data_IF_537728027938
#
_entry.id   IF_537728027938
#
_cell.length_a   1.000
_cell.length_b   1.000
_cell.length_c   1.000
_cell.angle_alpha   90.00
_cell.angle_beta   90.00
_cell.angle_gamma   90.00
#
_symmetry.space_group_name_H-M   'P 1'
#
loop_
_entity.id
_entity.type
_entity.pdbx_description
1 polymer ?
#
# COMPACT_ATOMS: atom_id res chain seq x y z
N UNK A 1 32.83 7.33 9.29
CA UNK A 1 32.14 6.31 8.87
C UNK A 1 31.52 5.42 10.32
N UNK A 2 30.06 5.22 10.29
CA UNK A 2 29.29 4.58 10.76
C UNK A 2 29.67 2.98 11.18
N UNK A 3 29.69 2.46 11.82
CA UNK A 3 29.83 0.76 12.46
C UNK A 3 28.51 0.59 11.70
N UNK A 4 27.59 0.84 11.28
CA UNK A 4 25.97 0.33 10.47
C UNK A 4 25.57 1.15 10.05
N UNK A 5 24.98 1.11 8.74
CA UNK A 5 23.86 1.51 7.99
C UNK A 5 22.71 1.88 8.56
N UNK A 6 21.79 2.76 8.40
CA UNK A 6 20.25 2.15 7.98
C UNK A 6 19.56 3.43 6.90
N UNK A 7 19.49 2.34 5.94
CA UNK A 7 18.94 2.92 4.56
C UNK A 7 16.69 2.67 4.92
N UNK A 8 16.66 4.33 5.26
CA UNK A 8 15.35 4.64 5.36
C UNK A 8 15.22 5.80 4.35
N UNK A 9 15.48 5.66 2.87
CA UNK A 9 15.08 6.21 1.97
C UNK A 9 14.25 6.52 1.08
N UNK A 10 12.85 5.80 1.87
CA UNK A 10 11.55 5.48 0.88
C UNK A 10 11.35 4.78 -0.15
N UNK A 11 10.55 5.15 -1.06
CA UNK A 11 10.13 4.34 -2.35
C UNK A 11 12.14 4.90 -3.10
N UNK A 12 12.61 5.33 -3.13
CA UNK A 12 13.57 5.60 -3.98
C UNK A 12 14.67 4.43 -3.64
N UNK A 13 14.87 3.96 -2.06
CA UNK A 13 15.67 2.84 -1.70
C UNK A 13 16.90 3.25 -2.10
N UNK A 14 17.67 3.92 -2.22
CA UNK A 14 19.24 4.58 -2.73
C UNK A 14 20.01 3.37 -2.68
N UNK A 15 20.44 2.97 -1.34
CA UNK A 15 21.76 1.61 -1.13
C UNK A 15 20.89 0.21 -1.38
N UNK A 16 19.32 0.41 -1.41
CA UNK A 16 19.20 -1.13 -1.45
C UNK A 16 18.90 -0.95 -2.97
N UNK A 17 18.94 -0.39 -3.70
CA UNK A 17 19.12 -0.34 -5.65
C UNK A 17 20.17 -0.45 -5.75
N UNK A 18 21.41 0.10 -5.00
CA UNK A 18 22.88 0.22 -5.62
C UNK A 18 23.06 -1.15 -5.61
N UNK A 19 22.94 -1.88 -4.54
CA UNK A 19 23.57 -3.06 -3.78
C UNK A 19 22.35 -4.30 -4.40
N UNK A 20 21.50 -3.67 -5.43
CA UNK A 20 20.95 -5.03 -5.90
C UNK A 20 20.22 -5.64 -4.79
N UNK A 21 19.41 -5.20 -3.84
CA UNK A 21 19.16 -5.92 -2.36
C UNK A 21 17.85 -6.74 -3.01
N UNK A 22 17.37 -6.27 -4.30
CA UNK A 22 15.94 -7.06 -4.32
C UNK A 22 15.43 -6.38 -5.62
N UNK A 23 14.75 -6.76 -6.47
CA UNK A 23 14.44 -6.92 -8.20
C UNK A 23 13.38 -5.77 -8.00
N UNK A 24 13.91 -4.33 -8.50
CA UNK A 24 12.55 -3.02 -8.09
C UNK A 24 11.78 -3.57 -9.83
N UNK A 25 12.61 -4.11 -10.89
CA UNK A 25 11.96 -3.85 -11.83
C UNK A 25 11.07 -4.95 -11.76
N UNK A 26 10.36 -5.86 -11.15
CA UNK A 26 9.64 -6.95 -10.67
C UNK A 26 8.59 -6.01 -9.92
N UNK A 27 8.97 -5.29 -9.03
CA UNK A 27 7.65 -4.32 -8.46
C UNK A 27 6.77 -4.12 -9.22
N UNK A 28 5.59 -3.90 -8.58
CA UNK A 28 4.90 -2.70 -9.34
C UNK A 28 4.57 -1.00 -8.73
N UNK A 29 4.75 -0.62 -9.74
CA UNK A 29 4.60 0.96 -9.36
C UNK A 29 3.41 1.28 -9.62
N UNK A 30 3.08 2.60 -8.35
CA UNK A 30 1.49 3.19 -7.85
C UNK A 30 1.91 4.32 -7.76
N UNK A 31 1.33 5.36 -8.05
CA UNK A 31 0.96 7.01 -7.21
C UNK A 31 0.05 7.14 -6.63
N UNK A 32 0.05 8.20 -5.56
CA UNK A 32 -0.71 8.84 -4.52
C UNK A 32 -0.30 10.66 -4.85
N UNK A 33 -1.49 11.14 -4.89
CA UNK A 33 -1.66 12.38 -4.37
C UNK A 33 -3.05 12.64 -3.88
N UNK A 34 -2.82 13.69 -2.89
CA UNK A 34 -3.28 13.93 -1.56
C UNK A 34 -3.44 15.72 -1.62
N UNK A 35 -4.62 16.37 -1.30
CA UNK A 35 -4.85 17.55 -0.96
C UNK A 35 -4.85 17.62 0.84
N UNK A 36 -4.60 18.36 1.31
CA UNK A 36 -5.20 18.97 2.61
C UNK A 36 -5.79 20.28 2.57
N UNK A 37 -7.07 20.16 2.88
CA UNK A 37 -8.00 21.31 2.66
C UNK A 37 -8.93 21.61 3.98
N UNK A 38 -9.38 23.12 3.58
CA UNK A 38 -10.33 23.23 5.01
C UNK A 38 -11.47 23.23 4.35
N UNK A 39 -13.06 23.49 4.88
CA UNK A 39 -14.03 23.91 4.40
C UNK A 39 -14.97 22.74 5.03
N UNK A 40 -15.92 22.57 4.72
CA UNK A 40 -17.12 21.68 5.38
C UNK A 40 -16.80 19.89 5.13
N UNK A 41 -16.73 19.15 5.89
CA UNK A 41 -17.12 18.43 5.73
C UNK A 41 -18.36 17.42 6.92
N UNK A 42 -19.17 16.68 6.14
CA UNK A 42 -20.38 16.52 6.54
C UNK A 42 -20.25 14.82 7.03
N UNK A 43 -19.36 14.33 7.67
CA UNK A 43 -18.98 12.97 8.30
C UNK A 43 -17.81 13.05 9.18
N UNK A 44 -17.63 12.08 10.19
CA UNK A 44 -16.59 11.91 10.64
C UNK A 44 -15.45 10.62 10.80
N UNK A 45 -16.31 10.56 9.29
CA UNK A 45 -15.34 8.68 8.80
C UNK A 45 -14.87 9.05 7.93
N UNK A 46 -14.09 7.86 7.82
CA UNK A 46 -12.70 7.64 6.69
C UNK A 46 -13.86 7.26 5.07
N UNK A 47 -13.68 8.35 4.23
CA UNK A 47 -14.62 7.50 2.95
C UNK A 47 -13.45 7.28 2.09
N UNK A 48 -14.14 5.76 1.63
CA UNK A 48 -12.75 5.24 0.51
C UNK A 48 -13.75 5.37 -1.53
N UNK A 49 -13.13 5.42 -1.92
CA UNK A 49 -14.13 5.28 -3.15
C UNK A 49 -13.68 4.27 -3.88
N UNK A 50 -14.13 3.21 -4.70
CA UNK A 50 -13.67 2.48 -5.51
C UNK A 50 -14.56 2.39 -6.57
N UNK A 51 -13.75 3.19 -7.44
CA UNK A 51 -14.73 3.48 -8.64
C UNK A 51 -13.41 3.65 -10.05
N UNK A 52 -13.53 3.27 -10.85
CA UNK A 52 -12.35 3.57 -12.23
C UNK A 52 -12.50 4.90 -12.67
N UNK A 53 -14.35 5.41 -12.66
CA UNK A 53 -14.21 6.57 -13.42
C UNK A 53 -13.61 7.79 -12.32
N UNK A 54 -13.59 7.60 -10.83
CA UNK A 54 -12.60 8.50 -10.25
C UNK A 54 -11.24 8.15 -9.92
N UNK A 55 -10.77 7.25 -9.75
CA UNK A 55 -9.40 6.79 -9.43
C UNK A 55 -8.91 5.15 -10.15
N UNK A 56 -8.85 5.33 -11.56
CA UNK A 56 -8.77 4.07 -12.39
C UNK A 56 -7.41 3.52 -11.59
N UNK A 57 -7.90 1.71 -11.52
CA UNK A 57 -6.48 1.23 -10.97
C UNK A 57 -6.62 1.23 -10.00
N UNK A 58 -7.36 2.28 -9.37
CA UNK A 58 -6.96 2.48 -7.57
C UNK A 58 -8.37 2.71 -6.51
N UNK A 59 -8.08 3.73 -5.80
CA UNK A 59 -9.50 4.37 -5.53
C UNK A 59 -8.79 5.55 -4.77
N UNK A 60 -9.61 6.53 -4.42
CA UNK A 60 -9.67 8.04 -3.51
C UNK A 60 -10.34 7.54 -2.43
N UNK A 61 -9.79 8.90 -1.80
CA UNK A 61 -10.27 9.13 -0.55
C UNK A 61 -10.55 9.72 -0.14
N UNK A 62 -11.41 10.11 1.44
CA UNK A 62 -11.29 11.68 1.99
C UNK A 62 -11.33 11.33 3.53
N UNK A 63 -10.07 11.47 4.46
CA UNK A 63 -9.93 11.33 5.66
C UNK A 63 -10.27 12.73 6.68
N UNK A 64 -11.09 12.60 7.72
CA UNK A 64 -11.31 13.33 8.50
C UNK A 64 -10.33 13.46 9.32
N UNK A 65 -10.33 15.23 10.02
CA UNK A 65 -9.23 16.31 10.56
C UNK A 65 -9.97 16.67 11.40
N UNK A 66 -9.33 17.86 12.38
CA UNK A 66 -9.76 18.42 13.18
C UNK A 66 -10.53 19.91 12.52
N UNK A 67 -9.33 20.77 12.07
CA UNK A 67 -9.65 21.51 11.54
C UNK A 67 -9.75 21.42 10.00
N UNK A 68 -8.95 20.68 9.73
CA UNK A 68 -9.09 20.07 8.07
C UNK A 68 -9.03 18.85 7.92
N UNK A 69 -9.24 18.38 6.72
CA UNK A 69 -9.66 16.95 6.13
C UNK A 69 -8.55 16.61 4.79
N UNK A 70 -8.43 15.73 4.41
CA UNK A 70 -7.62 14.83 3.30
C UNK A 70 -8.29 14.59 2.01
N UNK A 71 -8.69 15.11 0.69
CA UNK A 71 -8.64 14.21 0.13
C UNK A 71 -7.69 13.55 -1.03
N UNK A 72 -7.66 12.47 -1.17
CA UNK A 72 -6.75 11.74 -2.65
C UNK A 72 -7.17 10.44 -3.81
N UNK A 73 -6.37 10.75 -4.48
CA UNK A 73 -6.52 9.56 -5.16
C UNK A 73 -5.51 9.05 -5.41
N UNK A 74 -5.12 7.42 -5.82
CA UNK A 74 -4.05 6.78 -5.54
C UNK A 74 -4.58 5.89 -6.76
N UNK A 75 -3.89 5.25 -7.79
CA UNK A 75 -3.85 4.07 -8.34
C UNK A 75 -2.15 3.27 -8.48
N UNK A 76 -2.36 1.78 -8.92
CA UNK A 76 -1.03 0.96 -9.59
C UNK A 76 -1.38 1.35 -10.87
N UNK A 77 -0.37 1.23 -11.39
CA UNK A 77 0.41 1.99 -13.22
C UNK A 77 -0.21 0.83 -13.71
N UNK A 78 -0.33 -0.50 -13.88
CA UNK A 78 -1.00 -1.98 -14.15
C UNK A 78 -2.58 -1.60 -14.38
N UNK A 79 -3.17 -1.12 -13.59
CA UNK A 79 -4.19 -1.06 -13.29
C UNK A 79 -4.78 -0.16 -14.16
N UNK A 80 -3.98 0.93 -13.60
CA UNK A 80 -4.70 2.68 -14.62
C UNK A 80 -3.99 2.25 -15.99
N UNK A 81 -3.70 1.69 -16.58
CA UNK A 81 -3.31 1.30 -18.22
C UNK A 81 -4.07 0.28 -18.41
N UNK A 82 -5.09 -0.16 -17.37
CA UNK A 82 -5.85 -1.20 -18.39
C UNK A 82 -7.79 -0.61 -18.44
N UNK A 83 -7.38 0.63 -17.30
CA UNK A 83 -8.98 0.88 -16.60
C UNK A 83 -9.44 2.40 -16.75
N UNK A 84 -8.31 3.23 -17.16
CA UNK A 84 -8.37 4.23 -17.61
C UNK A 84 -9.11 5.11 -18.74
N UNK A 85 -9.89 5.41 -18.60
CA UNK A 85 -11.07 6.15 -19.96
C UNK A 85 -10.32 7.39 -20.81
N UNK A 86 -9.48 7.62 -20.30
CA UNK A 86 -8.38 8.93 -21.06
C UNK A 86 -6.84 8.90 -19.99
N UNK A 87 -6.07 9.95 -20.51
CA UNK A 87 -4.64 9.73 -20.49
C UNK A 87 -4.53 11.17 -19.16
N UNK A 88 -6.00 11.39 -18.20
CA UNK A 88 -5.34 12.68 -17.32
C UNK A 88 -4.74 12.49 -16.46
N UNK A 89 -3.78 13.31 -16.03
CA UNK A 89 -3.14 13.34 -14.45
C UNK A 89 -3.55 13.15 -13.28
N UNK A 90 -3.28 12.74 -12.58
CA UNK A 90 -3.81 12.62 -11.23
C UNK A 90 -3.95 13.67 -10.69
N UNK A 91 -3.30 14.77 -10.92
CA UNK A 91 -3.61 16.29 -10.51
C UNK A 91 -5.57 16.40 -11.07
N UNK A 92 -5.84 15.71 -12.29
CA UNK A 92 -6.57 16.20 -12.88
C UNK A 92 -8.05 14.88 -12.10
N UNK A 93 -7.15 13.98 -11.84
CA UNK A 93 -8.75 12.99 -11.00
C UNK A 93 -8.69 13.69 -9.52
N UNK A 94 -7.55 14.19 -9.03
CA UNK A 94 -8.00 14.87 -7.81
C UNK A 94 -8.49 16.18 -7.45
N UNK A 95 -8.60 16.91 -8.74
CA UNK A 95 -9.23 17.96 -8.37
C UNK A 95 -11.01 17.69 -9.20
N UNK A 96 -11.37 16.77 -9.84
CA UNK A 96 -12.24 16.13 -9.79
C UNK A 96 -13.21 15.13 -8.84
N UNK A 97 -12.20 14.75 -8.24
CA UNK A 97 -12.83 13.92 -7.02
C UNK A 97 -12.86 14.92 -5.90
N UNK A 98 -12.29 16.30 -5.52
CA UNK A 98 -12.91 17.42 -5.07
C UNK A 98 -14.15 18.23 -5.02
N UNK A 99 -14.78 18.00 -6.26
CA UNK A 99 -15.87 18.49 -6.49
C UNK A 99 -17.41 17.68 -6.71
N UNK A 100 -16.96 15.80 -6.25
CA UNK A 100 -17.67 14.53 -7.13
C UNK A 100 -18.93 14.44 -5.77
N UNK A 101 -18.65 14.71 -4.42
CA UNK A 101 -19.52 14.95 -3.56
C UNK A 101 -19.95 15.80 -2.94
N UNK A 102 -21.25 15.63 -2.62
CA UNK A 102 -21.91 16.97 -1.69
C UNK A 102 -21.90 16.68 -0.34
N UNK A 103 -21.11 15.69 0.37
CA UNK A 103 -21.18 15.60 1.76
C UNK A 103 -19.80 16.52 2.68
N UNK A 104 -19.07 17.44 1.06
CA UNK A 104 -17.55 18.16 1.41
C UNK A 104 -18.10 19.28 0.61
N UNK A 105 -17.25 20.54 1.12
CA UNK A 105 -17.02 21.29 0.15
C UNK A 105 -15.53 22.05 0.65
N UNK A 106 -14.80 22.52 -0.41
CA UNK A 106 -13.19 22.87 -0.51
C UNK A 106 -13.65 24.58 -0.50
N UNK A 107 -13.06 25.11 0.73
CA UNK A 107 -12.97 26.30 0.43
C UNK A 107 -11.20 27.06 0.65
N UNK A 108 -10.81 26.04 1.43
CA UNK A 108 -8.81 26.49 0.61
C UNK A 108 -8.47 24.88 0.84
N UNK A 109 -7.28 24.39 -0.09
CA UNK A 109 -5.89 24.39 -0.30
C UNK A 109 -4.75 24.33 0.90
N UNK A 110 -4.72 23.43 1.77
CA UNK A 110 -3.35 24.83 2.16
C UNK A 110 -1.68 23.68 1.72
N UNK A 111 -2.22 22.57 1.37
CA UNK A 111 -1.09 21.82 1.00
C UNK A 111 -1.44 20.66 0.20
N UNK A 112 -0.35 20.41 -0.69
CA UNK A 112 -0.18 18.98 -1.29
C UNK A 112 0.80 17.61 -1.64
N UNK A 113 0.76 16.92 -1.05
CA UNK A 113 1.26 16.00 -0.76
C UNK A 113 1.66 15.04 -2.09
N UNK A 114 2.03 14.26 -2.52
CA UNK A 114 2.26 13.24 -3.79
C UNK A 114 3.48 12.36 -3.24
N UNK A 115 3.13 11.09 -3.38
CA UNK A 115 3.87 9.82 -3.57
C UNK A 115 3.90 9.00 -4.48
N UNK A 116 5.23 8.27 -4.96
CA UNK A 116 5.57 6.98 -5.69
C UNK A 116 5.46 6.29 -5.05
N UNK A 117 5.16 5.18 -4.96
CA UNK A 117 5.63 4.18 -4.76
C UNK A 117 6.46 2.77 -5.55
N UNK A 118 6.93 1.79 -5.32
CA UNK A 118 7.75 0.89 -5.95
C UNK A 118 7.84 -0.64 -4.92
N UNK A 119 6.70 -1.56 -5.28
CA UNK A 119 6.49 -2.83 -4.31
C UNK A 119 6.31 -3.78 -5.19
N UNK A 120 6.44 -4.79 -4.19
CA UNK A 120 6.21 -6.18 -4.64
C UNK A 120 5.33 -7.43 -3.48
N UNK A 121 6.46 -8.37 -3.22
CA UNK A 121 6.04 -9.61 -2.01
C UNK A 121 6.52 -9.07 -1.08
N UNK A 122 7.27 -7.99 -0.86
CA UNK A 122 8.01 -7.71 0.56
C UNK A 122 8.85 -8.76 1.02
N UNK A 123 9.18 -9.74 0.23
CA UNK A 123 10.43 -11.17 0.82
C UNK A 123 11.61 -10.98 0.43
N UNK A 124 11.70 -9.33 0.66
CA UNK A 124 13.23 -9.01 0.18
C UNK A 124 14.21 -9.48 1.09
N UNK A 125 15.84 -9.21 0.34
CA UNK A 125 17.20 -8.88 1.43
C UNK A 125 16.77 -7.42 2.15
N UNK A 126 16.90 -7.70 3.64
CA UNK A 126 16.48 -6.43 4.23
C UNK A 126 17.66 -5.84 5.24
N UNK A 127 19.01 -6.90 5.01
CA UNK A 127 20.78 -6.63 5.48
C UNK A 127 21.69 -7.06 4.43
N UNK A 128 22.54 -6.35 5.15
CA UNK A 128 24.09 -6.99 4.19
C UNK A 128 25.43 -6.13 4.90
N UNK A 129 26.23 -6.57 4.96
CA UNK A 129 27.28 -6.11 5.66
C UNK A 129 26.88 -5.04 6.40
N UNK A 130 26.81 -4.12 7.32
CA UNK A 130 26.84 -2.96 8.02
C UNK A 130 25.71 -2.09 7.39
N UNK A 131 24.95 -2.67 7.06
CA UNK A 131 23.74 -2.17 6.31
C UNK A 131 22.38 -2.76 6.61
N UNK A 132 21.04 -2.05 7.28
CA UNK A 132 19.72 -2.52 7.15
C UNK A 132 18.87 -1.36 6.65
N UNK A 133 17.80 -1.88 5.45
CA UNK A 133 17.07 -1.42 5.44
C UNK A 133 15.55 -1.47 5.78
N UNK A 134 15.26 -0.07 5.84
CA UNK A 134 13.46 -0.22 6.60
C UNK A 134 12.29 0.35 5.56
N UNK A 135 11.05 0.33 5.74
CA UNK A 135 10.11 0.85 4.82
C UNK A 135 10.06 0.22 3.70
N UNK A 136 9.77 1.42 3.08
CA UNK A 136 9.63 1.41 1.29
C UNK A 136 10.89 0.57 0.86
N UNK A 137 12.20 1.49 1.37
CA UNK A 137 13.14 0.96 0.95
C UNK A 137 13.35 -0.55 0.21
N UNK A 138 12.83 -1.22 1.41
CA UNK A 138 12.39 -2.93 1.26
C UNK A 138 10.78 -3.26 1.27
N UNK A 139 10.30 -2.68 0.17
CA UNK A 139 9.01 -2.63 0.12
C UNK A 139 8.19 -3.32 1.03
N UNK A 140 8.11 -2.94 2.34
CA UNK A 140 7.44 -2.61 3.59
C UNK A 140 5.80 -2.50 3.05
N UNK A 141 5.15 -1.52 2.29
CA UNK A 141 3.88 -0.79 2.17
C UNK A 141 3.44 -2.43 1.82
N UNK A 142 1.88 -2.28 2.67
CA UNK A 142 0.28 -2.91 2.37
C UNK A 142 0.72 -3.32 0.70
N UNK A 143 0.56 -3.96 0.17
CA UNK A 143 -0.18 -4.40 -1.15
C UNK A 143 -1.21 -4.38 -1.36
N UNK A 144 -2.34 -4.17 -0.54
CA UNK A 144 -3.27 -4.47 -0.68
C UNK A 144 -4.27 -2.83 -0.63
N UNK A 145 -4.07 -1.96 -0.04
CA UNK A 145 -4.71 -0.82 0.13
C UNK A 145 -3.36 0.53 0.06
N UNK A 146 -2.19 -0.09 0.20
CA UNK A 146 -1.00 1.16 -0.21
C UNK A 146 -0.93 1.48 1.40
N UNK A 147 -1.18 1.29 2.42
CA UNK A 147 -0.53 1.66 3.63
C UNK A 147 0.39 1.84 3.56
N UNK A 148 1.56 2.62 4.50
CA UNK A 148 2.93 2.07 4.38
C UNK A 148 3.67 2.94 5.67
N UNK A 149 2.69 3.37 6.70
CA UNK A 149 3.41 3.78 7.74
C UNK A 149 3.51 3.40 8.97
N UNK A 150 2.46 2.57 9.01
CA UNK A 150 2.19 1.42 10.36
C UNK A 150 3.16 0.31 9.68
N UNK A 151 3.59 -0.44 8.67
CA UNK A 151 4.54 -1.59 8.04
C UNK A 151 5.73 -0.58 7.78
N UNK A 152 6.26 0.16 7.91
CA UNK A 152 7.23 1.09 7.95
C UNK A 152 7.74 1.12 9.45
N UNK A 153 6.88 1.25 10.11
CA UNK A 153 7.25 1.40 11.44
C UNK A 153 7.57 0.36 12.32
N UNK A 154 6.93 -0.95 12.32
CA UNK A 154 6.82 -2.33 12.37
C UNK A 154 8.36 -2.74 12.05
N UNK A 155 8.50 -2.50 10.80
CA UNK A 155 9.93 -2.82 9.86
C UNK A 155 10.87 -2.56 10.68
N UNK A 156 10.80 -0.91 10.74
CA UNK A 156 11.83 0.18 11.92
C UNK A 156 12.46 -0.53 13.45
N UNK A 157 11.26 -1.01 14.14
CA UNK A 157 11.51 -1.43 15.24
C UNK A 157 11.67 -2.88 15.09
N UNK A 158 11.35 -3.50 14.16
CA UNK A 158 12.26 -4.88 13.89
C UNK A 158 13.81 -4.78 13.70
N UNK A 159 14.11 -3.91 12.94
CA UNK A 159 15.32 -3.54 12.57
C UNK A 159 16.23 -3.27 14.13
N UNK A 160 15.37 -2.26 14.39
CA UNK A 160 16.39 -1.49 15.55
C UNK A 160 16.77 -3.25 16.89
N UNK A 161 15.80 -3.73 16.83
CA UNK A 161 15.90 -4.84 18.16
C UNK A 161 17.39 -5.56 18.12
N UNK A 162 17.46 -5.97 16.19
CA UNK A 162 18.58 -6.71 15.44
C UNK A 162 19.99 -5.48 15.20
N UNK A 163 19.90 -4.56 15.30
CA UNK A 163 20.70 -3.35 14.81
C UNK A 163 21.31 -3.25 16.15
N UNK A 164 20.72 -3.04 17.39
CA UNK A 164 21.52 -2.58 19.10
C UNK A 164 21.88 -3.94 19.36
N UNK A 165 21.36 -5.48 19.36
CA UNK A 165 22.22 -6.72 19.46
C UNK A 165 23.62 -7.06 18.30
N UNK A 166 23.54 -6.25 17.35
CA UNK A 166 25.10 -6.90 16.19
C UNK A 166 25.80 -5.34 17.03
N UNK A 167 25.37 -4.39 17.60
CA UNK A 167 26.41 -3.41 17.99
C UNK A 167 26.99 -3.82 19.42
N UNK A 168 26.12 -4.17 20.27
CA UNK A 168 27.06 -4.50 21.60
C UNK A 168 27.53 -6.16 21.44
N UNK A 169 27.21 -6.54 19.91
CA UNK A 169 28.07 -8.61 20.07
C UNK A 169 29.12 -7.92 19.33
N UNK A 170 29.47 -6.57 18.72
CA UNK A 170 30.18 -6.28 17.68
C UNK A 170 30.05 -6.87 15.83
N UNK A 171 29.32 -7.27 16.04
CA UNK A 171 28.74 -8.72 14.65
C UNK A 171 27.88 -7.96 13.68
N UNK A 172 28.84 -6.74 13.31
CA UNK A 172 27.37 -6.02 12.05
C UNK A 172 27.62 -6.87 10.59
N UNK A 173 27.93 -8.20 10.58
CA UNK A 173 27.91 -9.07 9.27
C UNK A 173 26.56 -8.67 9.28
N UNK A 174 26.67 -9.66 7.59
CA UNK A 174 25.08 -10.01 6.70
C UNK A 174 24.82 -11.41 8.11
N UNK A 175 25.46 -11.88 8.63
CA UNK A 175 24.92 -12.78 9.59
C UNK A 175 23.96 -12.48 10.67
N UNK A 176 24.88 -11.65 11.64
CA UNK A 176 24.48 -10.97 12.50
C UNK A 176 23.27 -10.35 11.98
N UNK A 177 23.04 -9.40 11.29
CA UNK A 177 21.76 -8.19 10.65
C UNK A 177 21.04 -9.17 10.11
N UNK A 178 20.72 -10.88 9.58
CA UNK A 178 19.95 -11.86 8.66
C UNK A 178 18.85 -11.81 9.91
N UNK A 179 18.96 -11.72 11.01
CA UNK A 179 17.99 -11.71 11.86
C UNK A 179 16.44 -11.48 11.65
N UNK A 180 16.43 -9.45 11.22
CA UNK A 180 15.92 -9.22 11.03
C UNK A 180 15.17 -9.26 9.73
N UNK A 181 15.85 -9.07 8.60
CA UNK A 181 14.90 -10.49 7.57
C UNK A 181 14.23 -11.55 7.69
N UNK A 182 14.82 -12.46 8.73
CA UNK A 182 14.19 -13.65 9.14
C UNK A 182 12.85 -13.74 10.09
N UNK A 183 12.95 -12.31 10.56
CA UNK A 183 11.22 -12.25 11.28
C UNK A 183 10.59 -11.26 10.80
N UNK A 184 10.82 -10.75 9.83
CA UNK A 184 9.57 -10.12 8.46
C UNK A 184 8.74 -11.47 7.79
N UNK A 185 9.98 -12.16 7.16
CA UNK A 185 9.54 -12.77 6.76
C UNK A 185 8.88 -14.11 7.21
N UNK A 186 9.06 -14.13 8.30
CA UNK A 186 8.22 -15.34 8.95
C UNK A 186 7.08 -14.09 9.59
N UNK A 187 7.16 -13.36 9.57
CA UNK A 187 5.87 -12.47 10.74
C UNK A 187 4.82 -11.63 9.55
N UNK A 188 5.50 -11.77 8.28
CA UNK A 188 4.60 -10.76 6.94
C UNK A 188 4.58 -11.62 6.13
N UNK A 189 5.21 -12.23 5.63
CA UNK A 189 5.71 -12.40 4.09
C UNK A 189 4.63 -13.42 3.67
N UNK A 190 4.14 -14.20 4.12
CA UNK A 190 2.96 -14.83 3.67
C UNK A 190 1.68 -14.23 3.29
N UNK A 191 1.77 -13.13 4.71
CA UNK A 191 0.42 -12.48 4.56
C UNK A 191 0.82 -11.12 3.29
N UNK A 192 1.82 -10.73 3.24
CA UNK A 192 2.14 -9.71 2.40
C UNK A 192 1.46 -10.33 0.73
N UNK A 193 2.31 -11.79 0.55
CA UNK A 193 2.12 -12.62 -0.49
C UNK A 193 0.46 -12.72 -0.98
N UNK A 194 -0.51 -12.85 0.29
CA UNK A 194 -1.68 -13.25 -0.34
C UNK A 194 -2.75 -11.83 -0.47
N UNK A 195 -2.19 -10.78 0.56
CA UNK A 195 -2.36 -9.62 -0.03
C UNK A 195 -2.38 -8.97 -1.22
N UNK A 196 -1.00 -9.14 -1.68
CA UNK A 196 -0.72 -8.80 -2.87
C UNK A 196 -1.58 -9.63 -4.24
N UNK A 197 -1.60 -10.87 -4.34
CA UNK A 197 -2.97 -11.76 -4.81
C UNK A 197 -4.32 -10.93 -5.10
N UNK A 198 -4.72 -10.78 -3.91
CA UNK A 198 -5.96 -9.91 -3.37
C UNK A 198 -6.28 -9.04 -3.65
N UNK A 199 -5.06 -8.09 -4.23
CA UNK A 199 -5.05 -6.53 -5.11
C UNK A 199 -4.86 -6.91 -6.27
N UNK A 200 -4.71 -7.85 -6.92
CA UNK A 200 -4.16 -8.38 -8.33
C UNK A 200 -6.05 -8.23 -8.54
N UNK A 201 -6.55 -9.39 -7.66
CA UNK A 201 -7.90 -9.49 -8.07
C UNK A 201 -9.12 -8.03 -7.45
N UNK A 202 -9.16 -7.64 -6.78
CA UNK A 202 -9.74 -5.84 -6.36
C UNK A 202 -9.60 -4.83 -7.54
N UNK A 203 -8.34 -4.29 -7.30
CA UNK A 203 -7.98 -3.48 -7.92
C UNK A 203 -8.46 -3.68 -9.76
N UNK A 204 -8.95 -4.93 -10.51
CA UNK A 204 -9.36 -5.34 -11.82
C UNK A 204 -10.99 -5.57 -11.92
N UNK A 205 -11.53 -5.46 -10.60
CA UNK A 205 -12.92 -5.06 -10.75
C UNK A 205 -13.75 -4.00 -11.66
N UNK A 206 -14.50 -4.71 -12.53
CA UNK A 206 -15.13 -3.94 -13.27
C UNK A 206 -16.43 -2.80 -12.26
N UNK A 207 -17.28 -2.56 -12.56
CA UNK A 207 -17.98 -1.41 -11.93
C UNK A 207 -19.18 -2.41 -11.32
N UNK A 208 -19.62 -3.34 -12.01
CA UNK A 208 -20.83 -4.09 -10.99
C UNK A 208 -19.97 -5.32 -10.10
N UNK A 209 -18.67 -5.48 -10.01
CA UNK A 209 -18.16 -6.14 -8.85
C UNK A 209 -17.63 -4.99 -7.73
N UNK A 210 -17.12 -3.59 -8.41
CA UNK A 210 -17.24 -2.62 -7.39
C UNK A 210 -18.18 -2.25 -6.16
N UNK A 211 -19.44 -2.01 -6.92
CA UNK A 211 -20.61 -1.91 -6.46
C UNK A 211 -20.81 -3.49 -5.06
N UNK A 212 -20.89 -4.55 -5.59
CA UNK A 212 -21.16 -5.70 -5.01
C UNK A 212 -19.72 -5.58 -4.31
N UNK A 213 -18.76 -5.68 -4.18
CA UNK A 213 -17.95 -5.31 -2.89
C UNK A 213 -17.78 -4.01 -2.10
N UNK A 214 -18.79 -3.18 -2.31
CA UNK A 214 -18.94 -2.26 -1.28
C UNK A 214 -20.40 -2.38 -0.31
N UNK A 215 -21.13 -3.23 -1.25
CA UNK A 215 -22.15 -4.05 -0.62
C UNK A 215 -22.09 -4.89 0.59
N UNK A 216 -21.23 -6.05 -0.05
CA UNK A 216 -20.47 -7.21 0.55
C UNK A 216 -19.77 -6.69 2.10
N UNK A 217 -19.25 -5.54 2.13
CA UNK A 217 -18.25 -4.97 3.12
C UNK A 217 -18.97 -3.94 4.11
N UNK A 218 -20.01 -3.69 3.86
CA UNK A 218 -21.48 -3.49 4.26
C UNK A 218 -21.88 -4.70 5.34
N UNK A 219 -22.01 -5.49 5.24
CA UNK A 219 -22.38 -7.02 6.10
C UNK A 219 -21.40 -7.30 7.20
N UNK A 220 -20.30 -7.06 6.98
CA UNK A 220 -19.17 -7.24 8.21
C UNK A 220 -19.63 -7.22 9.81
N UNK A 221 -19.38 -8.21 10.50
CA UNK A 221 -19.38 -8.12 11.72
C UNK A 221 -18.57 -7.19 12.57
N UNK A 222 -18.72 -6.39 13.43
CA UNK A 222 -17.78 -5.33 14.06
C UNK A 222 -16.35 -6.54 14.27
N UNK A 223 -16.51 -7.46 14.52
CA UNK A 223 -14.91 -8.18 14.26
C UNK A 223 -13.86 -8.09 12.68
N UNK A 224 -15.19 -8.31 12.25
CA UNK A 224 -14.97 -8.27 10.46
C UNK A 224 -14.28 -7.20 10.28
N UNK A 225 -14.84 -5.65 10.25
CA UNK A 225 -14.48 -4.37 10.26
C UNK A 225 -13.00 -4.31 10.85
N UNK A 226 -12.67 -4.67 12.17
CA UNK A 226 -12.01 -4.30 12.93
C UNK A 226 -10.56 -5.12 11.83
N UNK A 227 -10.97 -6.20 11.74
CA UNK A 227 -9.89 -6.86 10.99
C UNK A 227 -9.34 -6.31 9.41
N UNK A 228 -10.30 -5.47 8.33
CA UNK A 228 -10.33 -4.98 7.90
C UNK A 228 -9.49 -3.59 7.69
N UNK A 229 -9.97 -2.98 8.95
CA UNK A 229 -8.76 -1.61 9.08
C UNK A 229 -7.58 -1.70 9.54
N UNK A 230 -7.56 -2.94 9.75
CA UNK A 230 -5.80 -3.83 10.11
C UNK A 230 -5.04 -4.52 8.97
N UNK A 231 -6.17 -4.29 7.46
CA UNK A 231 -5.55 -4.94 6.69
C UNK A 231 -5.13 -6.62 7.32
N UNK A 232 -5.55 -7.15 8.25
CA UNK A 232 -5.36 -8.73 8.87
C UNK A 232 -6.47 -9.33 7.92
N UNK A 233 -7.07 -9.61 7.11
CA UNK A 233 -8.02 -10.16 6.58
C UNK A 233 -7.36 -11.76 5.81
N UNK A 234 -8.60 -12.13 6.74
CA UNK A 234 -8.75 -13.75 6.25
C UNK A 234 -9.59 -14.26 5.38
N UNK A 235 -8.73 -15.52 4.76
CA UNK A 235 -9.47 -16.04 3.71
C UNK A 235 -10.93 -15.73 3.62
N UNK A 236 -11.47 -16.47 4.50
CA UNK A 236 -13.07 -16.24 4.25
C UNK A 236 -13.87 -15.12 4.12
N UNK A 237 -13.08 -14.00 5.18
CA UNK A 237 -13.20 -12.61 4.81
C UNK A 237 -12.95 -12.22 3.15
N UNK A 238 -12.14 -12.41 2.62
CA UNK A 238 -11.56 -12.21 1.06
C UNK A 238 -12.91 -12.71 0.56
N UNK A 239 -13.11 -14.13 0.11
CA UNK A 239 -14.41 -14.69 -0.25
C UNK A 239 -15.33 -14.19 -0.33
N UNK A 240 -15.65 -13.94 1.20
CA UNK A 240 -16.75 -13.25 1.63
C UNK A 240 -17.04 -11.51 0.59
N UNK A 241 -16.02 -10.51 0.17
CA UNK A 241 -15.81 -9.92 -0.19
C UNK A 241 -15.52 -9.76 -1.90
N UNK A 242 -15.30 -10.86 -2.29
CA UNK A 242 -14.73 -11.30 -3.62
C UNK A 242 -16.28 -11.56 -4.44
N UNK A 243 -16.66 -10.72 -5.75
CA UNK A 243 -17.87 -10.59 -6.50
C UNK A 243 -17.23 -11.42 -7.68
N UNK A 244 -17.34 -12.45 -7.43
CA UNK A 244 -16.52 -13.68 -8.50
C UNK A 244 -17.39 -13.74 -9.79
N UNK A 245 -16.62 -13.55 -11.34
CA UNK A 245 -17.02 -13.25 -12.18
C UNK A 245 -16.17 -14.19 -13.05
N UNK A 246 -16.90 -14.82 -14.32
CA UNK A 246 -16.73 -15.81 -15.61
C UNK A 246 -14.73 -15.10 -16.32
N UNK A 247 -15.27 -13.40 -16.47
CA UNK A 247 -14.11 -12.81 -16.75
C UNK A 247 -12.90 -13.07 -15.72
N UNK A 248 -12.84 -13.39 -14.48
CA UNK A 248 -12.06 -13.08 -13.50
C UNK A 248 -10.85 -14.49 -14.23
N UNK A 249 -11.30 -15.84 -14.92
CA UNK A 249 -10.45 -16.35 -15.48
C UNK A 249 -9.44 -15.84 -15.83
N UNK A 250 -9.34 -15.16 -16.89
CA UNK A 250 -8.78 -13.86 -17.39
C UNK A 250 -7.80 -13.78 -16.69
N UNK A 251 -7.76 -13.45 -15.29
CA UNK A 251 -7.00 -12.78 -14.22
C UNK A 251 -5.52 -13.81 -13.86
N UNK A 252 -5.85 -15.30 -13.95
CA UNK A 252 -5.55 -16.41 -13.49
C UNK A 252 -3.28 -16.55 -13.82
N UNK A 253 -3.51 -16.24 -14.94
CA UNK A 253 -2.04 -16.11 -15.23
C UNK A 253 -1.48 -14.98 -14.68
N UNK A 254 -1.92 -13.65 -14.51
CA UNK A 254 -1.04 -12.57 -13.73
C UNK A 254 -1.49 -13.09 -11.67
N UNK A 255 -1.96 -13.66 -11.24
CA UNK A 255 -2.65 -13.93 -9.89
C UNK A 255 -1.21 -15.21 -9.83
N UNK A 256 -0.93 -16.07 -11.10
CA UNK A 256 0.10 -17.10 -10.83
C UNK A 256 1.46 -16.48 -10.69
N UNK A 257 1.74 -15.47 -11.16
CA UNK A 257 2.74 -14.51 -10.85
C UNK A 257 3.55 -14.54 -9.78
N UNK A 258 2.29 -14.54 -9.02
CA UNK A 258 2.97 -13.70 -7.81
C UNK A 258 2.94 -15.00 -6.61
N UNK A 259 2.66 -16.36 -7.13
CA UNK A 259 2.07 -17.69 -6.44
C UNK A 259 4.23 -18.53 -6.79
N UNK A 260 5.04 -17.86 -7.19
CA UNK A 260 6.31 -18.72 -7.44
C UNK A 260 6.97 -17.36 -6.50
#
# INVERSE_FOLDING_TARGET
RGRLTVDATGETGVLTTELGMWNRERGQRGIGKEFEVSGTFDSDAMVFRFDHEVAPGGYAWVFPGDDRFKLGVCWVNDFYERHAPDDRSIDAYLRSWLNRDDRWRVEKIHATHAGAVVSDNSINQRATDGLVAVGDAVSSINPLFGEGIRPGMESARMAADVVIEALDSGDCSRGGLAAYERRWNAEKGDEWRLQRIVGELLYDFDAGQQDEFVRSSGTFSQAGVDRLQRYELTVFDLLRLYPARASDLSKLPRVARHLS
#
